data_IF_695580887557
#
_entry.id   IF_695580887557
#
_cell.length_a   1.000
_cell.length_b   1.000
_cell.length_c   1.000
_cell.angle_alpha   90.00
_cell.angle_beta   90.00
_cell.angle_gamma   90.00
#
_symmetry.space_group_name_H-M   'P 1'
#
loop_
_entity.id
_entity.type
_entity.pdbx_description
1 polymer ?
#
# COMPACT_ATOMS: atom_id res chain seq x y z
N UNK A 1 -77.21 -19.59 -40.50
CA UNK A 1 -76.26 -20.12 -39.98
C UNK A 1 -75.25 -19.39 -38.78
N UNK A 2 -75.30 -19.48 -37.59
CA UNK A 2 -74.76 -18.56 -36.22
C UNK A 2 -73.31 -19.38 -36.04
N UNK A 3 -72.30 -18.94 -36.16
CA UNK A 3 -71.08 -19.60 -35.27
C UNK A 3 -71.11 -18.95 -34.15
N UNK A 4 -70.89 -19.47 -33.06
CA UNK A 4 -70.81 -19.05 -31.62
C UNK A 4 -69.42 -19.25 -31.03
N UNK A 5 -68.78 -18.14 -30.96
CA UNK A 5 -67.37 -18.42 -31.07
C UNK A 5 -67.22 -18.26 -29.23
N UNK A 6 -66.68 -19.54 -28.76
CA UNK A 6 -66.55 -19.42 -27.15
C UNK A 6 -65.01 -18.59 -26.96
N UNK A 7 -64.63 -17.66 -25.98
CA UNK A 7 -63.84 -17.30 -25.79
C UNK A 7 -63.47 -17.65 -24.49
N UNK A 8 -62.31 -18.62 -24.40
CA UNK A 8 -61.93 -19.34 -23.36
C UNK A 8 -60.92 -18.18 -23.10
N UNK A 9 -61.00 -17.52 -21.93
CA UNK A 9 -60.72 -16.78 -20.70
C UNK A 9 -59.53 -17.39 -19.83
N UNK A 10 -58.05 -17.99 -20.22
CA UNK A 10 -56.98 -18.31 -19.81
C UNK A 10 -56.44 -17.86 -18.52
N UNK A 11 -57.13 -18.08 -17.27
CA UNK A 11 -56.50 -17.37 -16.13
C UNK A 11 -55.37 -17.75 -15.83
N UNK A 12 -54.26 -17.05 -15.93
CA UNK A 12 -52.63 -17.53 -15.93
C UNK A 12 -52.82 -17.58 -13.81
N UNK A 13 -52.81 -18.71 -13.42
CA UNK A 13 -52.17 -18.96 -11.94
C UNK A 13 -51.05 -18.54 -11.66
N UNK A 14 -50.83 -17.33 -11.22
CA UNK A 14 -49.08 -16.80 -11.02
C UNK A 14 -49.15 -18.16 -9.83
N UNK A 15 -48.52 -19.48 -9.84
CA UNK A 15 -48.02 -19.99 -8.81
C UNK A 15 -46.48 -19.22 -8.13
N UNK A 16 -46.74 -18.81 -7.06
CA UNK A 16 -45.78 -18.26 -5.59
C UNK A 16 -44.40 -19.42 -5.93
N UNK A 17 -43.70 -18.57 -6.62
CA UNK A 17 -41.97 -18.94 -6.29
C UNK A 17 -42.08 -19.92 -5.34
N UNK A 18 -41.34 -21.03 -5.36
CA UNK A 18 -40.91 -22.41 -4.73
C UNK A 18 -39.59 -21.72 -4.26
N UNK A 19 -39.52 -21.55 -2.76
CA UNK A 19 -38.78 -20.88 -1.47
C UNK A 19 -37.99 -22.04 -1.48
N UNK A 20 -36.80 -21.62 -1.28
CA UNK A 20 -35.73 -22.94 -1.14
C UNK A 20 -36.31 -23.50 0.19
N UNK A 21 -36.04 -25.13 -0.10
CA UNK A 21 -36.08 -25.92 0.42
C UNK A 21 -35.75 -25.67 2.22
N UNK A 22 -36.61 -25.71 2.50
CA UNK A 22 -36.69 -25.82 4.06
C UNK A 22 -37.13 -24.00 4.65
N UNK A 23 -37.50 -23.29 4.05
CA UNK A 23 -37.76 -22.03 4.89
C UNK A 23 -39.02 -22.04 4.52
N UNK A 24 -39.61 -20.95 6.02
CA UNK A 24 -40.59 -20.65 5.55
C UNK A 24 -40.94 -19.63 5.09
N UNK A 25 -42.39 -19.09 4.53
CA UNK A 25 -42.67 -17.31 4.13
C UNK A 25 -42.13 -16.41 5.03
N UNK A 26 -41.48 -15.37 3.98
CA UNK A 26 -40.93 -14.38 4.41
C UNK A 26 -41.89 -13.68 5.36
N UNK A 27 -41.80 -13.17 6.87
CA UNK A 27 -42.53 -12.12 7.67
C UNK A 27 -41.22 -11.17 7.90
N UNK A 28 -41.04 -10.09 7.12
CA UNK A 28 -39.82 -8.93 7.28
C UNK A 28 -40.18 -8.65 8.84
N UNK A 29 -41.32 -8.76 9.65
CA UNK A 29 -41.27 -8.10 11.07
C UNK A 29 -40.70 -9.22 11.93
N UNK A 30 -40.13 -10.37 12.06
CA UNK A 30 -39.59 -11.40 12.59
C UNK A 30 -37.90 -11.04 12.34
N UNK A 31 -37.53 -10.39 11.67
CA UNK A 31 -36.24 -10.02 11.50
C UNK A 31 -35.62 -9.41 12.77
N UNK A 32 -34.27 -10.04 13.10
CA UNK A 32 -34.07 -9.59 14.14
C UNK A 32 -32.78 -8.14 13.80
N UNK A 33 -32.84 -7.24 14.45
CA UNK A 33 -32.23 -5.77 14.35
C UNK A 33 -30.61 -6.00 13.87
N UNK A 34 -30.20 -5.13 13.30
CA UNK A 34 -29.00 -4.84 12.85
C UNK A 34 -27.96 -4.28 14.17
N UNK A 35 -26.61 -5.02 14.19
CA UNK A 35 -26.40 -3.68 15.34
C UNK A 35 -25.88 -1.89 15.11
N UNK A 36 -26.48 -1.09 16.41
CA UNK A 36 -26.16 0.01 16.49
C UNK A 36 -25.00 0.47 15.69
N UNK A 37 -23.79 -0.24 15.76
CA UNK A 37 -22.67 0.81 15.46
C UNK A 37 -22.83 -0.28 13.93
N UNK A 38 -23.71 -0.87 13.07
CA UNK A 38 -23.75 -1.00 11.89
C UNK A 38 -22.75 -2.71 11.72
N UNK A 39 -22.83 -3.35 10.65
CA UNK A 39 -22.20 -4.49 10.03
C UNK A 39 -20.58 -4.08 9.47
N UNK A 40 -19.73 -4.33 10.38
CA UNK A 40 -18.09 -4.03 9.81
C UNK A 40 -17.99 -4.79 8.36
N UNK A 41 -18.60 -5.68 7.62
CA UNK A 41 -18.33 -6.13 6.58
C UNK A 41 -19.93 -5.80 5.26
N UNK A 42 -20.86 -5.01 6.29
CA UNK A 42 -21.90 -4.33 4.97
C UNK A 42 -22.80 -5.80 5.55
N UNK A 43 -23.80 -5.57 4.78
CA UNK A 43 -25.17 -6.61 5.18
C UNK A 43 -25.37 -7.74 3.57
N UNK A 44 -26.05 -8.66 3.79
CA UNK A 44 -26.27 -9.45 2.98
C UNK A 44 -27.75 -9.94 3.38
N UNK A 45 -28.75 -10.75 2.66
CA UNK A 45 -29.90 -11.35 3.13
C UNK A 45 -29.11 -12.85 3.73
N UNK A 46 -30.25 -13.36 4.23
CA UNK A 46 -30.18 -14.24 4.96
C UNK A 46 -30.48 -15.50 4.04
N UNK A 47 -30.09 -17.21 4.60
CA UNK A 47 -30.13 -18.28 3.75
C UNK A 47 -31.60 -18.48 2.92
N UNK A 48 -32.65 -18.05 3.73
CA UNK A 48 -33.96 -17.60 2.99
C UNK A 48 -34.14 -16.30 2.14
N UNK A 49 -33.28 -15.58 1.49
CA UNK A 49 -32.92 -14.06 1.11
C UNK A 49 -33.92 -13.13 1.99
N UNK A 50 -34.67 -13.65 2.96
CA UNK A 50 -35.67 -12.71 4.07
C UNK A 50 -35.07 -11.31 4.62
N UNK A 51 -34.12 -12.51 5.90
CA UNK A 51 -33.83 -10.79 6.52
C UNK A 51 -32.30 -10.55 6.39
N UNK A 52 -32.13 -9.10 6.51
CA UNK A 52 -31.17 -8.61 6.06
C UNK A 52 -30.24 -8.95 7.31
N UNK A 53 -28.91 -9.24 7.28
CA UNK A 53 -28.12 -9.92 8.12
C UNK A 53 -26.30 -9.51 8.10
N UNK A 54 -25.85 -8.99 9.28
CA UNK A 54 -24.28 -8.73 8.85
C UNK A 54 -23.68 -9.88 7.86
N UNK A 55 -22.75 -9.53 7.32
CA UNK A 55 -21.98 -10.21 5.94
C UNK A 55 -20.47 -10.33 6.84
N UNK A 56 -20.11 -11.77 6.73
CA UNK A 56 -19.18 -12.60 6.76
C UNK A 56 -18.09 -11.95 6.25
N UNK A 57 -16.93 -10.97 6.96
CA UNK A 57 -15.76 -10.38 6.26
C UNK A 57 -14.35 -11.51 5.89
N UNK A 58 -13.77 -10.92 5.52
CA UNK A 58 -12.41 -11.54 5.29
C UNK A 58 -11.80 -12.61 6.38
N UNK A 59 -11.62 -13.88 6.14
CA UNK A 59 -11.18 -14.56 7.38
C UNK A 59 -12.29 -15.18 8.43
N UNK A 60 -13.68 -14.70 8.14
CA UNK A 60 -14.46 -14.66 9.10
C UNK A 60 -15.05 -16.19 8.29
N UNK A 61 -15.70 -17.33 9.10
CA UNK A 61 -16.55 -18.44 9.32
C UNK A 61 -17.29 -18.47 7.69
N UNK A 62 -17.68 -19.24 7.27
CA UNK A 62 -18.96 -19.48 6.36
C UNK A 62 -19.02 -20.72 5.96
N UNK A 63 -20.26 -20.62 5.82
CA UNK A 63 -21.01 -22.38 5.11
C UNK A 63 -21.35 -23.08 6.23
N UNK A 64 -21.76 -24.04 6.13
CA UNK A 64 -22.08 -25.19 7.13
C UNK A 64 -23.78 -24.98 7.25
N UNK A 65 -23.79 -26.69 7.78
CA UNK A 65 -25.21 -26.86 8.22
C UNK A 65 -26.26 -25.74 8.68
N UNK A 66 -25.90 -25.06 9.54
CA UNK A 66 -26.07 -24.31 10.32
C UNK A 66 -26.60 -22.55 9.64
N UNK A 67 -26.14 -22.33 8.61
CA UNK A 67 -26.15 -20.91 8.52
C UNK A 67 -25.49 -20.19 8.60
N UNK A 68 -24.25 -20.95 9.31
CA UNK A 68 -23.14 -19.72 9.66
C UNK A 68 -22.90 -18.75 8.38
N UNK A 69 -22.46 -17.12 8.28
CA UNK A 69 -22.22 -16.41 7.73
C UNK A 69 -21.86 -16.78 6.15
N UNK A 70 -22.83 -15.63 5.85
CA UNK A 70 -22.87 -15.41 4.10
C UNK A 70 -21.80 -14.31 3.96
N UNK A 71 -20.77 -14.73 3.15
CA UNK A 71 -19.70 -13.73 2.75
C UNK A 71 -20.16 -12.75 1.93
N UNK A 72 -19.23 -11.62 2.69
CA UNK A 72 -19.77 -10.49 2.14
C UNK A 72 -19.52 -9.74 0.24
N UNK A 73 -20.69 -9.02 -0.13
CA UNK A 73 -20.13 -8.77 -1.79
C UNK A 73 -18.49 -8.95 -2.08
N UNK A 74 -18.22 -9.67 -3.33
CA UNK A 74 -17.21 -9.57 -3.78
C UNK A 74 -15.41 -10.55 -3.26
N UNK A 75 -16.09 -11.51 -2.10
CA UNK A 75 -15.75 -12.54 -1.37
C UNK A 75 -16.23 -13.83 -1.79
N UNK A 76 -16.00 -15.20 -2.02
CA UNK A 76 -16.54 -16.50 -1.72
C UNK A 76 -15.90 -17.19 -0.98
N UNK A 77 -16.84 -18.12 -0.05
CA UNK A 77 -16.86 -19.10 0.70
C UNK A 77 -15.65 -20.13 0.44
N UNK A 78 -14.11 -20.22 0.60
CA UNK A 78 -13.59 -21.68 0.55
C UNK A 78 -13.30 -21.98 1.29
N UNK A 79 -13.38 -23.52 0.88
CA UNK A 79 -13.28 -24.82 2.31
C UNK A 79 -11.81 -24.68 2.24
N UNK A 80 -11.43 -24.39 3.86
CA UNK A 80 -10.47 -25.02 4.73
C UNK A 80 -10.38 -26.55 5.20
N UNK A 81 -9.34 -27.25 4.29
CA UNK A 81 -9.19 -28.49 5.14
C UNK A 81 -10.10 -29.50 4.29
N UNK A 82 -8.85 -31.03 4.35
CA UNK A 82 -9.32 -32.52 3.80
C UNK A 82 -10.97 -32.98 4.56
N UNK A 83 -11.46 -32.31 5.18
CA UNK A 83 -12.38 -33.08 5.86
C UNK A 83 -13.40 -33.04 5.13
N UNK A 84 -14.11 -33.85 4.56
CA UNK A 84 -15.46 -34.16 3.81
C UNK A 84 -16.74 -34.00 5.53
N UNK A 85 -16.64 -33.89 6.13
CA UNK A 85 -17.56 -33.79 7.32
C UNK A 85 -18.36 -32.44 7.53
N UNK A 86 -17.76 -31.54 6.90
CA UNK A 86 -18.60 -30.13 7.58
C UNK A 86 -17.91 -29.05 6.20
N UNK A 87 -19.16 -28.87 5.68
CA UNK A 87 -19.15 -27.95 4.57
C UNK A 87 -18.24 -26.47 5.25
N UNK A 88 -18.10 -25.96 6.12
CA UNK A 88 -17.43 -24.92 6.77
C UNK A 88 -16.19 -24.85 5.94
N UNK A 89 -16.34 -23.49 5.68
CA UNK A 89 -14.96 -22.51 5.33
C UNK A 89 -14.85 -21.21 5.80
N UNK A 90 -13.89 -20.15 5.21
CA UNK A 90 -13.78 -18.83 5.22
C UNK A 90 -13.83 -18.40 4.38
N UNK A 91 -14.51 -16.73 4.47
CA UNK A 91 -14.49 -15.62 3.44
C UNK A 91 -13.17 -15.83 3.04
N UNK A 92 -13.34 -15.74 2.04
CA UNK A 92 -11.79 -15.10 0.62
C UNK A 92 -12.37 -13.62 0.00
N UNK A 93 -11.39 -13.27 -0.35
CA UNK A 93 -11.80 -12.24 -1.36
C UNK A 93 -11.15 -12.95 -2.68
N UNK A 94 -12.40 -12.47 -4.02
CA UNK A 94 -12.05 -13.01 -5.68
C UNK A 94 -11.17 -12.15 -5.89
N UNK A 95 -10.45 -10.91 -5.47
CA UNK A 95 -9.45 -10.15 -5.63
C UNK A 95 -8.44 -10.55 -4.92
N UNK A 96 -6.64 -10.33 -5.97
CA UNK A 96 -5.77 -10.75 -5.06
C UNK A 96 -4.56 -9.72 -5.53
N UNK A 97 -5.36 -8.12 -6.06
CA UNK A 97 -4.65 -7.22 -6.63
C UNK A 97 -4.50 -6.40 -5.30
N UNK A 98 -3.62 -5.44 -5.05
CA UNK A 98 -3.96 -4.28 -4.49
C UNK A 98 -4.56 -2.86 -5.45
N UNK A 99 -5.45 -2.47 -4.15
CA UNK A 99 -5.93 -1.22 -5.18
C UNK A 99 -5.58 0.08 -4.42
N UNK A 100 -5.67 1.28 -4.43
CA UNK A 100 -5.11 2.44 -4.05
C UNK A 100 -6.56 3.20 -3.63
N UNK A 101 -7.01 3.48 -2.89
CA UNK A 101 -8.21 4.62 -2.08
C UNK A 101 -8.41 5.92 -2.41
N UNK A 102 -9.48 6.75 -2.22
CA UNK A 102 -9.64 7.75 -2.30
C UNK A 102 -8.99 8.55 -1.03
N UNK A 103 -8.57 7.95 -0.03
CA UNK A 103 -8.57 7.87 1.60
C UNK A 103 -6.87 8.38 0.90
N UNK A 104 -5.93 8.10 -0.13
CA UNK A 104 -4.56 7.70 -0.38
C UNK A 104 -3.61 6.48 0.36
N UNK A 105 -4.52 5.71 1.12
CA UNK A 105 -4.42 4.49 1.65
C UNK A 105 -4.24 3.39 0.09
N UNK A 106 -3.32 2.39 0.39
CA UNK A 106 -2.98 1.10 -0.44
C UNK A 106 -3.51 0.08 0.63
N UNK A 107 -4.91 -0.80 0.12
CA UNK A 107 -5.44 -2.01 0.25
C UNK A 107 -5.16 -3.20 -0.61
N UNK A 108 -4.83 -3.83 0.51
CA UNK A 108 -4.24 -5.42 -0.46
C UNK A 108 -5.17 -6.07 -1.42
N UNK A 109 -6.68 -5.68 -1.10
CA UNK A 109 -7.13 -6.21 -2.41
C UNK A 109 -8.71 -5.26 -2.23
N UNK A 110 -9.44 -4.87 -3.05
CA UNK A 110 -10.98 -4.61 -3.20
C UNK A 110 -11.84 -4.62 -1.86
N UNK A 111 -12.00 -6.17 -1.51
CA UNK A 111 -12.84 -6.18 -0.13
C UNK A 111 -12.35 -5.69 0.69
N UNK A 112 -10.85 -5.27 1.05
CA UNK A 112 -10.69 -4.53 1.98
C UNK A 112 -10.79 -3.20 2.24
N UNK A 113 -10.99 -2.27 1.14
CA UNK A 113 -10.87 -1.31 0.56
C UNK A 113 -12.53 -1.31 1.39
N UNK A 114 -13.30 -1.92 0.59
CA UNK A 114 -15.37 -1.78 0.50
C UNK A 114 -15.38 -2.09 2.21
N UNK A 115 -14.35 -2.65 2.89
CA UNK A 115 -14.89 -2.57 4.47
C UNK A 115 -14.33 -1.94 4.80
N UNK A 116 -13.35 -1.30 4.96
CA UNK A 116 -12.79 0.28 5.47
C UNK A 116 -14.21 1.50 4.73
N UNK A 117 -14.60 1.63 3.38
CA UNK A 117 -15.32 2.36 3.01
C UNK A 117 -16.87 1.86 4.05
N UNK A 118 -16.83 0.91 3.96
CA UNK A 118 -18.53 0.75 5.27
C UNK A 118 -18.11 1.29 6.56
N UNK A 119 -16.90 0.77 7.23
CA UNK A 119 -16.21 1.97 8.38
C UNK A 119 -16.45 3.32 8.45
N UNK A 120 -16.26 3.70 7.67
CA UNK A 120 -15.72 5.21 7.57
C UNK A 120 -17.48 5.45 7.23
N UNK A 121 -17.90 4.89 6.39
CA UNK A 121 -19.50 5.59 6.48
C UNK A 121 -19.98 5.34 8.08
N UNK A 122 -20.22 3.82 8.94
CA UNK A 122 -20.43 3.69 10.16
C UNK A 122 -20.20 4.92 11.27
N UNK A 123 -19.33 5.10 10.95
CA UNK A 123 -18.50 6.27 11.70
C UNK A 123 -19.02 7.92 10.70
N UNK A 124 -19.63 7.70 10.32
CA UNK A 124 -20.31 9.48 9.90
C UNK A 124 -18.50 9.88 8.68
N UNK A 125 -17.89 9.36 8.19
CA UNK A 125 -16.79 9.69 7.83
C UNK A 125 -17.03 9.43 5.96
N UNK A 126 -16.23 10.12 5.06
CA UNK A 126 -16.56 10.16 4.03
C UNK A 126 -16.45 8.77 2.86
N UNK A 127 -16.73 8.68 2.47
CA UNK A 127 -16.86 7.12 1.16
C UNK A 127 -15.53 7.14 0.69
N UNK A 128 -14.77 5.72 1.16
CA UNK A 128 -13.62 5.71 0.34
C UNK A 128 -13.78 4.33 -0.87
N UNK A 129 -13.51 5.37 -2.18
CA UNK A 129 -13.73 4.66 -3.17
C UNK A 129 -12.61 4.16 -3.76
N UNK A 130 -12.41 3.50 -4.82
CA UNK A 130 -11.21 2.61 -5.36
C UNK A 130 -11.05 3.86 -6.50
N UNK A 131 -9.65 4.73 -6.16
CA UNK A 131 -9.11 5.30 -7.05
C UNK A 131 -8.25 4.82 -8.61
N UNK A 132 -7.64 3.98 -8.55
CA UNK A 132 -6.92 2.92 -9.14
C UNK A 132 -6.08 1.16 -8.48
N UNK A 133 -5.83 0.86 -9.61
CA UNK A 133 -5.23 -0.89 -9.45
C UNK A 133 -4.03 -0.57 -8.79
N UNK A 134 -3.43 -1.39 -7.74
CA UNK A 134 -2.09 -1.30 -7.79
C UNK A 134 -2.06 -0.04 -6.37
N UNK A 135 -0.65 0.20 -6.27
CA UNK A 135 -0.16 0.70 -5.09
C UNK A 135 -0.77 2.55 -5.00
N UNK A 136 -0.93 2.87 -3.94
CA UNK A 136 -1.07 4.54 -4.00
C UNK A 136 -0.01 4.87 -4.74
N UNK A 137 0.36 5.71 -5.42
CA UNK A 137 1.40 6.79 -5.70
C UNK A 137 1.99 7.70 -4.59
N UNK A 138 2.75 8.12 -3.96
CA UNK A 138 3.83 9.04 -3.63
C UNK A 138 4.43 9.28 -3.77
N UNK A 139 5.22 11.07 -3.29
CA UNK A 139 6.64 11.29 -3.15
C UNK A 139 7.31 10.69 -2.77
N UNK A 140 8.81 10.86 -3.07
CA UNK A 140 9.78 10.31 -1.91
C UNK A 140 9.91 10.90 -1.37
N UNK A 141 10.78 9.80 -0.15
CA UNK A 141 11.09 10.18 1.25
C UNK A 141 12.40 9.51 1.58
N UNK A 142 13.00 10.24 2.39
CA UNK A 142 14.65 9.67 2.74
C UNK A 142 14.91 9.01 3.87
N UNK A 143 14.53 7.77 3.89
CA UNK A 143 14.88 6.43 4.64
C UNK A 143 16.35 6.67 5.45
N UNK A 144 17.09 6.69 4.66
CA UNK A 144 18.68 6.75 5.78
C UNK A 144 19.31 8.20 4.87
N UNK A 145 19.22 9.19 5.71
CA UNK A 145 20.18 9.90 5.13
C UNK A 145 21.65 10.44 5.33
N UNK A 146 22.27 10.78 4.51
CA UNK A 146 23.73 10.55 4.56
C UNK A 146 24.22 11.27 5.71
N UNK A 147 25.40 10.87 6.01
CA UNK A 147 26.01 10.93 7.53
C UNK A 147 26.87 12.11 7.28
N UNK A 148 27.35 12.61 8.09
CA UNK A 148 28.64 13.69 8.17
C UNK A 148 30.11 13.00 8.26
N UNK A 149 31.10 12.88 8.13
CA UNK A 149 31.77 12.13 7.75
C UNK A 149 33.35 13.23 8.20
N UNK A 150 34.14 12.39 9.16
CA UNK A 150 35.39 12.99 8.89
C UNK A 150 36.45 12.47 8.72
N UNK A 151 37.77 12.68 7.92
CA UNK A 151 38.76 11.79 7.89
C UNK A 151 39.75 12.88 6.94
N UNK A 152 41.31 12.31 7.27
CA UNK A 152 42.10 12.65 6.78
C UNK A 152 42.15 12.62 5.30
N UNK A 153 43.45 13.45 4.51
CA UNK A 153 43.87 13.49 3.12
C UNK A 153 44.42 11.87 2.87
N UNK A 154 44.09 11.70 1.85
CA UNK A 154 44.54 10.27 1.12
C UNK A 154 43.57 9.07 2.07
N UNK A 155 42.77 9.07 2.69
CA UNK A 155 41.79 8.36 2.85
C UNK A 155 40.86 8.15 2.11
N UNK A 156 39.79 6.97 2.53
CA UNK A 156 38.80 6.46 1.92
C UNK A 156 37.75 6.73 2.75
N UNK A 157 36.65 7.26 1.64
CA UNK A 157 35.23 7.88 2.58
C UNK A 157 34.10 7.46 1.52
N UNK A 158 32.84 7.24 1.89
CA UNK A 158 31.68 7.01 1.62
C UNK A 158 30.52 7.55 1.95
N UNK A 159 29.78 8.19 1.42
CA UNK A 159 28.50 8.90 1.59
C UNK A 159 26.93 7.42 1.12
N UNK A 160 26.22 7.50 1.87
CA UNK A 160 25.21 6.37 1.56
C UNK A 160 23.71 7.42 1.44
N UNK A 161 22.51 6.99 0.87
CA UNK A 161 21.73 7.84 0.91
C UNK A 161 20.71 6.77 0.48
N UNK A 162 19.53 6.31 1.54
CA UNK A 162 18.30 5.62 0.90
C UNK A 162 16.82 6.28 0.98
N UNK A 163 16.13 6.02 0.19
CA UNK A 163 15.11 7.04 -0.48
C UNK A 163 13.88 5.66 -0.89
N UNK A 164 12.57 6.17 -0.66
CA UNK A 164 11.50 5.08 -0.99
C UNK A 164 10.71 5.95 -1.78
N UNK A 165 9.72 5.78 -2.47
CA UNK A 165 8.98 6.33 -3.08
C UNK A 165 8.44 5.31 -3.88
N UNK A 166 7.12 6.31 -4.86
CA UNK A 166 5.88 5.22 -5.51
C UNK A 166 5.55 6.55 -6.81
N UNK A 167 5.74 6.18 -7.96
CA UNK A 167 6.84 5.72 -9.07
C UNK A 167 8.31 5.19 -8.16
N UNK A 168 8.67 4.78 -8.01
CA UNK A 168 10.03 4.51 -7.67
C UNK A 168 11.23 5.54 -8.48
N UNK A 169 11.60 6.16 -7.47
CA UNK A 169 11.96 7.64 -7.76
C UNK A 169 13.43 7.35 -8.06
N UNK A 170 14.02 8.30 -8.95
CA UNK A 170 15.51 8.68 -9.71
C UNK A 170 16.22 9.67 -8.49
N UNK A 171 17.41 8.87 -8.17
CA UNK A 171 18.36 9.25 -7.42
C UNK A 171 18.90 9.63 -7.92
N UNK A 172 19.90 10.87 -7.50
CA UNK A 172 21.27 11.84 -7.46
C UNK A 172 21.70 12.34 -7.01
N UNK A 173 23.35 12.90 -6.89
CA UNK A 173 23.91 12.85 -6.24
C UNK A 173 24.36 14.80 -6.68
N UNK A 174 24.56 15.23 -5.57
CA UNK A 174 24.95 17.08 -5.73
C UNK A 174 25.83 17.59 -4.97
N UNK A 175 26.98 18.18 -5.62
CA UNK A 175 27.74 18.65 -4.58
C UNK A 175 27.53 20.24 -4.41
N UNK A 176 27.43 20.83 -2.96
CA UNK A 176 27.19 22.03 -2.84
C UNK A 176 28.12 22.63 -3.08
N UNK A 177 28.42 23.95 -3.44
CA UNK A 177 29.48 24.50 -4.30
C UNK A 177 28.98 25.85 -3.46
N UNK A 178 29.90 27.17 -2.91
CA UNK A 178 29.51 28.30 -2.87
C UNK A 178 30.06 28.74 -3.78
N UNK A 179 29.83 29.75 -4.40
CA UNK A 179 30.63 30.83 -5.35
C UNK A 179 30.40 31.70 -4.97
N UNK A 180 30.73 33.16 -5.97
CA UNK A 180 30.59 34.75 -5.66
C UNK A 180 29.27 34.72 -6.08
N UNK A 181 28.51 33.95 -6.81
CA UNK A 181 27.29 34.91 -7.36
C UNK A 181 25.88 33.75 -6.50
N UNK A 182 26.39 33.42 -5.13
CA UNK A 182 25.87 32.51 -4.59
C UNK A 182 26.16 30.82 -4.35
N UNK A 183 24.95 30.26 -4.22
CA UNK A 183 24.97 28.89 -3.55
C UNK A 183 24.56 27.40 -4.94
N UNK A 184 25.58 27.28 -5.65
CA UNK A 184 25.02 26.35 -6.78
C UNK A 184 25.64 24.33 -6.28
N UNK A 185 24.60 24.08 -7.04
CA UNK A 185 24.30 22.71 -6.63
C UNK A 185 24.71 22.27 -7.84
N UNK A 186 26.29 21.42 -7.75
CA UNK A 186 26.72 20.70 -9.15
C UNK A 186 26.17 19.25 -9.16
N UNK A 187 25.64 18.75 -9.85
CA UNK A 187 25.42 16.91 -10.00
C UNK A 187 26.53 16.37 -10.21
N UNK A 188 26.95 15.23 -9.39
CA UNK A 188 28.01 14.01 -9.42
C UNK A 188 27.58 13.56 -11.00
N UNK A 189 28.31 13.01 -11.63
CA UNK A 189 28.46 12.18 -12.41
C UNK A 189 29.51 11.13 -12.49
N UNK A 190 29.32 10.12 -13.07
CA UNK A 190 29.99 8.80 -12.91
C UNK A 190 31.23 8.84 -13.53
N UNK A 191 32.40 9.07 -13.40
CA UNK A 191 33.70 8.92 -14.15
C UNK A 191 34.08 10.98 -14.57
N UNK A 192 33.25 11.73 -13.54
CA UNK A 192 33.32 13.29 -13.64
C UNK A 192 35.02 13.33 -13.18
N UNK A 193 35.41 12.25 -12.08
CA UNK A 193 36.65 12.52 -11.51
C UNK A 193 37.75 11.11 -11.35
N UNK A 194 39.01 11.02 -11.41
CA UNK A 194 39.55 9.50 -10.71
C UNK A 194 39.04 9.14 -9.51
N UNK A 195 39.03 10.04 -8.62
CA UNK A 195 38.92 9.75 -7.65
C UNK A 195 37.62 9.55 -6.99
N UNK A 196 36.58 9.46 -7.64
CA UNK A 196 35.48 9.51 -7.51
C UNK A 196 34.27 8.42 -8.40
N UNK A 197 33.96 7.46 -7.39
CA UNK A 197 33.07 6.49 -7.83
C UNK A 197 30.98 6.81 -7.34
N UNK A 198 30.22 6.51 -8.41
CA UNK A 198 28.63 6.71 -8.00
C UNK A 198 28.24 5.54 -7.90
N UNK A 199 27.71 4.69 -7.38
CA UNK A 199 26.73 3.68 -7.33
C UNK A 199 25.39 3.53 -6.89
N UNK A 200 23.98 3.59 -7.59
CA UNK A 200 23.18 3.47 -7.54
C UNK A 200 22.13 2.11 -7.83
N UNK A 201 22.05 1.41 -6.95
CA UNK A 201 20.80 0.56 -7.21
C UNK A 201 19.54 0.54 -6.36
N UNK A 202 18.62 -0.57 -6.60
CA UNK A 202 17.44 -0.82 -5.84
C UNK A 202 18.11 -1.67 -4.44
N UNK A 203 17.14 -0.78 -2.87
CA UNK A 203 17.06 -1.33 -2.35
C UNK A 203 16.12 -2.23 -1.92
N UNK A 204 16.78 -2.44 -0.54
CA UNK A 204 16.36 -4.09 -0.04
C UNK A 204 14.70 -4.03 -0.14
N UNK A 205 14.00 -3.13 0.18
CA UNK A 205 12.46 -2.99 -0.20
C UNK A 205 11.59 -2.44 -1.48
N UNK A 206 10.50 -3.02 -1.68
CA UNK A 206 9.86 -2.82 -3.19
C UNK A 206 10.31 -1.08 -3.29
N UNK A 207 10.15 -0.60 -4.21
CA UNK A 207 10.68 0.68 -4.55
C UNK A 207 11.55 1.78 -3.82
N UNK A 208 12.30 1.19 -3.17
CA UNK A 208 13.27 1.48 -2.18
C UNK A 208 14.75 1.82 -3.35
N UNK A 209 15.08 2.93 -3.41
CA UNK A 209 16.50 2.94 -4.23
C UNK A 209 17.57 3.66 -3.30
N UNK A 210 18.43 3.07 -3.22
CA UNK A 210 20.23 3.12 -2.43
C UNK A 210 20.84 4.11 -3.19
N UNK A 211 21.94 5.32 -2.42
CA UNK A 211 22.91 5.33 -3.68
C UNK A 211 24.12 5.58 -2.69
N UNK A 212 25.40 5.32 -3.56
CA UNK A 212 26.24 6.09 -2.44
C UNK A 212 27.36 6.73 -3.14
N UNK A 213 28.23 7.52 -2.74
CA UNK A 213 29.22 8.06 -3.16
C UNK A 213 30.80 7.56 -2.42
N UNK A 214 31.33 7.31 -3.22
CA UNK A 214 32.97 6.66 -2.51
C UNK A 214 33.79 7.68 -3.58
N UNK A 215 34.80 7.78 -2.39
CA UNK A 215 35.88 8.90 -2.60
C UNK A 215 37.39 8.69 -2.05
N UNK A 216 38.22 8.13 -2.97
CA UNK A 216 39.51 7.55 -3.14
C UNK A 216 40.27 7.90 -3.77
N UNK A 217 41.20 8.25 -3.69
CA UNK A 217 42.27 8.82 -2.61
C UNK A 217 41.00 10.64 -2.08
N UNK A 218 40.95 10.71 -1.10
CA UNK A 218 40.01 11.76 -0.34
C UNK A 218 41.53 13.02 -0.47
N UNK A 219 40.98 14.22 -0.72
CA UNK A 219 41.24 15.68 -1.15
C UNK A 219 40.50 16.72 -0.57
N UNK A 220 41.28 17.48 0.26
CA UNK A 220 40.91 19.17 0.61
C UNK A 220 39.69 19.36 -0.08
N UNK A 221 39.50 19.27 -1.70
CA UNK A 221 38.68 19.79 -2.68
C UNK A 221 37.52 19.08 -2.46
N UNK A 222 37.66 17.77 -1.89
CA UNK A 222 36.40 17.08 -1.52
C UNK A 222 35.21 17.39 -0.56
N UNK A 223 36.13 18.03 0.88
CA UNK A 223 35.40 18.53 1.72
C UNK A 223 33.89 19.31 0.98
N UNK A 224 33.15 19.56 1.45
CA UNK A 224 31.75 20.27 1.26
C UNK A 224 30.63 19.57 1.87
N UNK A 225 29.49 19.71 1.73
CA UNK A 225 28.49 18.84 1.24
C UNK A 225 27.64 18.35 0.06
N UNK A 226 27.34 17.65 0.58
CA UNK A 226 26.56 16.49 -0.82
C UNK A 226 25.45 16.29 -0.12
N UNK A 227 24.91 16.41 -0.99
CA UNK A 227 23.53 16.28 -1.30
C UNK A 227 22.77 15.21 -2.22
N UNK A 228 21.87 14.25 -1.36
CA UNK A 228 21.09 12.98 -1.85
C UNK A 228 19.72 13.91 -2.59
N UNK A 229 19.77 13.66 -3.57
CA UNK A 229 18.32 14.09 -4.15
C UNK A 229 17.59 13.32 -5.33
N UNK A 230 16.21 13.23 -4.47
CA UNK A 230 14.98 11.94 -4.88
C UNK A 230 13.99 12.35 -5.47
N UNK A 231 13.68 12.32 -6.94
CA UNK A 231 12.59 12.78 -7.66
C UNK A 231 11.86 11.39 -8.67
N UNK A 232 10.34 11.67 -8.11
CA UNK A 232 9.38 10.72 -9.13
C UNK A 232 8.52 11.83 -9.62
N UNK A 233 7.15 11.69 -10.32
CA UNK A 233 6.14 11.94 -10.83
C UNK A 233 5.36 12.99 -9.70
N UNK A 234 5.46 12.74 -8.87
CA UNK A 234 4.94 13.00 -7.20
C UNK A 234 5.46 14.41 -6.24
N UNK A 235 6.84 14.24 -6.21
CA UNK A 235 7.62 15.21 -6.12
C UNK A 235 9.46 15.03 -6.15
N UNK A 236 9.77 15.50 -4.64
CA UNK A 236 11.17 15.33 -4.91
C UNK A 236 11.42 15.24 -3.16
N UNK A 237 12.39 14.56 -2.81
CA UNK A 237 13.10 14.81 -1.35
C UNK A 237 14.31 15.09 -1.88
N UNK A 238 15.49 15.17 -0.52
CA UNK A 238 16.70 15.61 -0.79
C UNK A 238 16.94 15.24 1.08
N UNK A 239 18.80 15.15 0.90
CA UNK A 239 19.07 15.05 2.46
C UNK A 239 20.66 15.59 1.74
N UNK A 240 21.20 15.86 3.16
CA UNK A 240 22.62 16.19 2.59
C UNK A 240 23.30 15.83 3.84
N UNK A 241 24.60 15.46 3.61
CA UNK A 241 25.68 15.03 4.29
C UNK A 241 26.98 15.94 3.98
N UNK A 242 27.83 16.02 5.44
CA UNK A 242 29.23 16.88 5.25
C UNK A 242 30.10 15.97 4.80
N UNK A 243 31.24 15.97 3.90
CA UNK A 243 32.50 16.13 3.95
C UNK A 243 33.66 16.84 4.98
N UNK A 244 33.88 16.34 6.21
CA UNK A 244 35.26 17.08 6.39
C UNK A 244 36.68 16.52 6.45
N UNK A 245 37.48 17.43 6.03
CA UNK A 245 39.04 16.85 5.94
C UNK A 245 39.82 17.37 5.99
N UNK A 246 40.13 16.60 7.36
CA UNK A 246 41.34 17.28 8.51
C UNK A 246 43.10 17.06 8.02
N UNK A 247 44.10 17.36 8.52
CA UNK A 247 45.69 17.37 8.24
C UNK A 247 45.82 15.82 9.36
N UNK A 248 45.44 15.51 10.16
CA UNK A 248 45.80 14.70 11.16
C UNK A 248 44.44 14.16 12.16
N UNK A 249 44.15 12.21 12.18
CA UNK A 249 43.43 12.07 12.95
C UNK A 249 42.76 12.95 14.27
N UNK A 250 43.90 13.63 14.86
CA UNK A 250 43.94 13.91 15.98
C UNK A 250 43.00 15.25 16.29
N UNK A 251 42.49 15.77 15.21
CA UNK A 251 41.87 17.08 14.70
C UNK A 251 40.31 16.30 14.79
N UNK A 252 40.11 15.25 14.75
CA UNK A 252 38.49 14.82 14.76
C UNK A 252 38.15 14.53 15.84
N UNK A 253 37.02 15.40 16.08
CA UNK A 253 36.35 15.75 17.35
C UNK A 253 35.99 13.99 17.95
N UNK A 254 36.35 13.98 19.41
CA UNK A 254 35.87 12.75 20.24
C UNK A 254 34.80 12.13 19.55
N UNK A 255 33.84 12.73 19.83
CA UNK A 255 31.94 12.43 19.39
C UNK A 255 31.67 11.71 17.96
N UNK A 256 32.76 12.11 16.80
CA UNK A 256 32.54 11.24 15.40
C UNK A 256 33.74 10.89 14.98
N UNK A 257 34.53 9.93 16.23
CA UNK A 257 35.16 8.57 15.42
C UNK A 257 35.57 8.43 14.32
N UNK A 258 36.34 8.27 13.90
CA UNK A 258 36.59 7.49 11.86
C UNK A 258 35.41 6.45 12.08
N UNK A 259 34.57 6.83 10.84
CA UNK A 259 34.20 5.65 10.43
C UNK A 259 34.71 3.86 10.20
N UNK A 260 34.20 3.20 10.75
CA UNK A 260 34.82 1.91 10.97
C UNK A 260 35.18 1.71 9.37
N UNK A 261 35.92 1.14 8.69
CA UNK A 261 36.17 0.81 7.33
C UNK A 261 35.43 -0.66 7.77
N UNK A 262 34.67 -1.07 6.34
CA UNK A 262 33.75 -2.48 6.14
C UNK A 262 34.72 -3.35 5.32
#
# INVERSE_FOLDING_TARGET
MLALFALLLALSYVTPGQGARGCAPCQPSLCASLPAEGCPAGTVLDSCDCCSVCAAGQGEPCGGRGGEGRCAAGMECVKVGRSNKRKAGVCACKSAYEVCGSDGVTYTNDCELRAASIQAQNTKQAEITQLHKGLCERAPSVVTPPKEIWNVTGAQVYLSCEVIGIPTPVLTWKKVVETNKGVEKMELLPGDRDNLAIQIRGGPEKHEVTGWVLISPLSKNEAGVYECYALNSKGVAMASGRINVVDSLDEIPSSKGPVEEL
#
